data_IF_758322060195
#
_entry.id   IF_758322060195
#
_cell.length_a   1.000
_cell.length_b   1.000
_cell.length_c   1.000
_cell.angle_alpha   90.00
_cell.angle_beta   90.00
_cell.angle_gamma   90.00
#
_symmetry.space_group_name_H-M   'P 1'
#
loop_
_entity.id
_entity.type
_entity.pdbx_description
1 polymer ?
#
# COMPACT_ATOMS: atom_id res chain seq x y z
N UNK A 1 21.73 10.51 -7.10
CA UNK A 1 20.21 11.66 -6.86
C UNK A 1 20.25 13.28 -6.92
N UNK A 2 19.55 13.66 -7.65
CA UNK A 2 19.84 15.60 -7.98
C UNK A 2 19.37 15.96 -6.39
N UNK A 3 19.51 16.96 -6.49
CA UNK A 3 19.61 18.29 -5.42
C UNK A 3 17.88 18.24 -5.17
N UNK A 4 17.22 18.45 -6.15
CA UNK A 4 15.48 18.45 -6.19
C UNK A 4 14.85 17.06 -5.64
N UNK A 5 15.35 15.76 -6.43
CA UNK A 5 14.86 14.56 -6.19
C UNK A 5 15.07 14.19 -4.31
N UNK A 6 16.45 14.61 -3.61
CA UNK A 6 16.65 14.71 -2.18
C UNK A 6 15.59 15.35 -1.80
N UNK A 7 15.21 16.60 -2.64
CA UNK A 7 14.56 17.61 -1.25
C UNK A 7 12.92 16.90 -1.05
N UNK A 8 12.55 16.38 -2.65
CA UNK A 8 10.87 15.35 -2.87
C UNK A 8 11.12 14.31 -1.52
N UNK A 9 12.13 14.24 -1.44
CA UNK A 9 11.83 12.74 -0.43
C UNK A 9 12.38 12.64 0.61
N UNK A 10 13.29 14.06 1.19
CA UNK A 10 12.95 14.32 2.39
C UNK A 10 11.67 15.17 2.51
N UNK A 11 11.02 15.83 1.62
CA UNK A 11 9.57 16.30 1.98
C UNK A 11 8.75 15.19 2.54
N UNK A 12 8.00 14.43 1.18
CA UNK A 12 7.40 12.73 1.42
C UNK A 12 7.95 12.31 3.15
N UNK A 13 9.08 12.15 3.53
CA UNK A 13 9.39 11.63 4.96
C UNK A 13 8.85 12.56 5.69
N UNK A 14 9.32 13.91 5.49
CA UNK A 14 8.56 14.50 6.52
C UNK A 14 6.77 14.65 6.82
N UNK A 15 6.35 14.58 5.93
CA UNK A 15 4.93 14.77 5.14
C UNK A 15 4.10 13.29 6.45
N UNK A 16 4.82 12.21 5.72
CA UNK A 16 4.40 10.66 6.60
C UNK A 16 4.98 10.86 8.24
N UNK A 17 6.25 11.53 8.75
CA UNK A 17 6.49 11.67 10.14
C UNK A 17 5.71 12.42 10.70
N UNK A 18 4.86 13.75 10.05
CA UNK A 18 4.09 14.70 10.71
C UNK A 18 2.75 13.46 10.95
N UNK A 19 2.32 12.61 10.77
CA UNK A 19 1.19 11.56 11.53
C UNK A 19 1.59 10.90 12.76
N UNK A 20 2.86 10.49 12.41
CA UNK A 20 3.41 9.87 13.48
C UNK A 20 3.21 11.30 15.25
N UNK A 21 3.98 12.21 14.48
CA UNK A 21 3.94 13.72 15.52
C UNK A 21 2.57 13.98 16.12
N UNK A 22 1.39 13.92 15.21
CA UNK A 22 -0.14 14.23 15.65
C UNK A 22 -0.81 13.31 16.30
N UNK A 23 0.11 11.94 16.04
CA UNK A 23 -0.33 11.02 17.30
C UNK A 23 0.09 11.42 18.48
N UNK A 24 1.78 11.54 18.74
CA UNK A 24 2.12 11.91 19.67
C UNK A 24 1.80 13.03 20.21
N UNK A 25 1.13 13.69 20.20
CA UNK A 25 0.58 14.72 20.51
C UNK A 25 -0.57 14.15 21.17
N UNK A 26 -1.74 13.62 20.68
CA UNK A 26 -3.11 13.32 21.10
C UNK A 26 -2.78 12.24 22.24
N UNK A 27 -1.84 11.46 21.96
CA UNK A 27 -1.59 10.44 23.27
C UNK A 27 -1.10 10.64 24.61
N UNK A 28 -0.26 11.96 24.06
CA UNK A 28 0.42 13.16 25.45
C UNK A 28 -0.60 13.87 25.76
N UNK A 29 -1.51 14.60 25.41
CA UNK A 29 -2.85 14.81 25.79
C UNK A 29 -3.75 14.05 26.48
N UNK A 30 -3.66 13.03 25.98
CA UNK A 30 -5.06 11.52 26.31
C UNK A 30 -4.16 11.48 27.97
N UNK A 31 -3.06 11.26 27.72
CA UNK A 31 -2.45 10.60 29.73
C UNK A 31 -3.44 11.41 30.61
N UNK A 32 -3.82 13.11 30.33
CA UNK A 32 -4.21 13.54 31.59
C UNK A 32 -5.63 13.06 31.67
N UNK A 33 -6.25 12.59 30.87
CA UNK A 33 -7.65 11.74 31.01
C UNK A 33 -7.41 10.48 31.47
N UNK A 34 -8.64 10.42 32.95
CA UNK A 34 -8.32 8.82 33.67
C UNK A 34 -8.91 7.73 32.87
N UNK A 35 -9.21 7.47 31.90
CA UNK A 35 -9.88 6.50 31.20
C UNK A 35 -9.55 6.08 29.97
N UNK A 36 -8.31 6.56 29.39
CA UNK A 36 -7.81 6.58 27.89
C UNK A 36 -6.52 5.69 27.81
N UNK A 37 -6.01 5.15 29.12
CA UNK A 37 -4.55 4.52 29.36
C UNK A 37 -4.71 3.41 30.14
N UNK A 38 -5.92 2.52 30.26
CA UNK A 38 -6.42 1.47 31.10
C UNK A 38 -5.27 0.40 29.80
N UNK A 39 -4.43 0.41 30.19
CA UNK A 39 -3.64 -1.46 30.03
C UNK A 39 -2.06 -1.05 29.72
N UNK A 40 -1.36 -0.07 28.69
CA UNK A 40 0.11 -0.46 28.49
C UNK A 40 0.88 0.02 29.85
N UNK A 41 0.24 1.31 30.49
CA UNK A 41 1.80 1.85 31.23
C UNK A 41 0.81 2.07 32.64
N UNK A 42 -0.02 1.26 33.12
CA UNK A 42 -0.77 1.73 34.38
C UNK A 42 0.10 1.78 35.75
N UNK A 43 1.24 1.43 35.64
CA UNK A 43 2.00 1.13 36.89
C UNK A 43 3.07 2.32 37.18
N UNK A 44 3.23 3.34 35.79
CA UNK A 44 4.56 4.12 35.49
C UNK A 44 3.66 5.53 35.86
N UNK A 45 4.58 5.96 36.47
CA UNK A 45 4.32 8.04 36.93
C UNK A 45 4.21 8.44 35.51
N UNK A 46 3.38 9.87 35.11
CA UNK A 46 3.30 10.43 34.11
C UNK A 46 4.15 11.10 33.56
N UNK A 47 5.36 11.04 34.03
CA UNK A 47 6.43 11.56 33.11
C UNK A 47 7.52 10.73 32.20
N UNK A 48 7.11 9.38 33.32
CA UNK A 48 7.50 8.22 32.83
C UNK A 48 6.82 7.47 31.53
N UNK A 49 5.67 7.94 31.38
CA UNK A 49 4.45 7.78 30.48
C UNK A 49 5.05 8.46 29.27
N UNK A 50 4.87 9.80 29.25
CA UNK A 50 5.29 10.66 28.32
C UNK A 50 6.48 10.24 27.74
N UNK A 51 7.86 9.94 28.45
CA UNK A 51 9.16 9.38 27.83
C UNK A 51 8.75 8.23 26.75
N UNK A 52 8.02 7.08 27.07
CA UNK A 52 7.80 5.97 26.82
C UNK A 52 7.20 6.40 25.21
N UNK A 53 5.96 7.34 25.64
CA UNK A 53 5.20 8.13 24.08
C UNK A 53 6.08 8.48 23.09
N UNK A 54 7.57 9.46 23.98
CA UNK A 54 8.26 10.34 22.87
C UNK A 54 9.29 8.93 22.08
N UNK A 55 9.87 7.98 22.78
CA UNK A 55 10.37 7.13 22.38
C UNK A 55 9.60 5.97 21.78
N UNK A 56 8.47 5.74 21.51
CA UNK A 56 7.88 4.38 20.61
C UNK A 56 7.99 5.81 19.36
N UNK A 57 6.87 7.26 19.56
CA UNK A 57 6.92 8.10 18.17
C UNK A 57 8.37 8.23 17.52
N UNK A 58 9.75 8.45 18.72
CA UNK A 58 11.17 8.51 17.58
C UNK A 58 11.20 7.12 16.65
N UNK A 59 11.12 6.23 17.58
CA UNK A 59 11.40 4.80 17.01
C UNK A 59 10.35 4.53 15.34
N UNK A 60 9.22 5.11 15.74
CA UNK A 60 8.40 5.02 14.66
C UNK A 60 8.60 5.99 13.59
N UNK A 61 8.91 6.75 13.66
CA UNK A 61 9.67 8.19 12.58
C UNK A 61 10.68 7.30 12.01
N UNK A 62 11.95 6.83 12.72
CA UNK A 62 12.77 6.38 12.18
C UNK A 62 12.57 4.88 11.29
N UNK A 63 11.22 4.26 11.77
CA UNK A 63 10.71 2.98 10.92
C UNK A 63 10.45 3.63 9.51
N UNK A 64 9.35 4.78 9.97
CA UNK A 64 8.91 4.76 8.76
C UNK A 64 9.90 5.49 7.27
N UNK A 65 11.00 6.39 7.73
CA UNK A 65 12.07 6.52 6.96
C UNK A 65 13.08 5.07 6.75
N UNK A 66 13.32 4.62 7.55
CA UNK A 66 14.16 3.24 6.97
C UNK A 66 13.38 2.51 5.86
N UNK A 67 11.79 2.37 5.90
CA UNK A 67 10.88 1.22 5.36
C UNK A 67 11.03 2.53 3.66
N UNK A 68 10.42 3.73 3.39
CA UNK A 68 10.67 4.58 2.12
C UNK A 68 11.95 4.14 1.68
N UNK A 69 13.82 4.43 2.03
CA UNK A 69 14.38 3.93 1.71
C UNK A 69 14.69 2.58 1.07
N UNK A 70 13.88 1.40 2.22
CA UNK A 70 14.17 0.11 1.35
C UNK A 70 13.17 0.26 0.51
N UNK A 71 12.31 0.35 0.28
CA UNK A 71 11.28 0.40 -1.14
C UNK A 71 11.71 1.13 -2.18
N UNK A 72 12.54 2.22 -2.29
CA UNK A 72 13.58 2.85 -3.12
C UNK A 72 14.73 1.76 -4.02
N UNK A 73 15.12 1.10 -2.98
CA UNK A 73 16.39 0.13 -3.02
C UNK A 73 15.90 -0.80 -3.85
N UNK A 74 14.29 -1.36 -3.80
CA UNK A 74 13.75 -2.50 -4.64
C UNK A 74 13.94 -2.79 -5.96
N UNK A 75 14.12 -3.60 -6.96
CA UNK A 75 14.01 -3.58 -8.16
C UNK A 75 12.44 -2.97 -8.99
N UNK A 76 12.75 -2.26 -10.44
CA UNK A 76 12.09 -1.99 -11.34
C UNK A 76 10.92 -3.36 -11.57
N UNK A 77 9.71 -2.64 -11.38
CA UNK A 77 8.22 -3.59 -12.20
C UNK A 77 7.98 -3.58 -13.60
N UNK A 78 8.78 -5.04 -13.73
CA UNK A 78 8.33 -5.15 -15.52
C UNK A 78 6.76 -5.32 -15.57
N UNK A 79 6.26 -6.36 -14.91
CA UNK A 79 5.23 -7.19 -15.21
C UNK A 79 4.23 -7.73 -13.83
N UNK A 80 3.17 -7.16 -14.31
CA UNK A 80 1.95 -7.66 -13.16
C UNK A 80 0.76 -8.43 -13.70
N UNK A 81 0.20 -9.35 -13.23
CA UNK A 81 -0.84 -10.51 -13.14
C UNK A 81 -1.80 -11.05 -12.32
N UNK A 82 -2.94 -10.78 -12.75
CA UNK A 82 -4.05 -11.43 -11.78
C UNK A 82 -4.71 -12.20 -12.47
N UNK A 83 -5.06 -13.21 -11.95
CA UNK A 83 -6.12 -14.57 -12.07
C UNK A 83 -6.92 -14.10 -10.85
N UNK A 84 -8.42 -14.16 -11.49
CA UNK A 84 -9.56 -14.37 -9.99
C UNK A 84 -10.52 -15.62 -10.90
N UNK A 85 -10.77 -16.18 -9.78
CA UNK A 85 -11.59 -17.25 -9.51
C UNK A 85 -13.36 -16.97 -9.15
N UNK A 86 -14.26 -17.32 -9.41
CA UNK A 86 -15.63 -16.78 -9.36
C UNK A 86 -15.93 -17.59 -8.67
N UNK A 87 -16.30 -17.76 -7.53
CA UNK A 87 -17.59 -18.94 -6.55
C UNK A 87 -18.85 -18.56 -6.41
N UNK A 88 -19.65 -18.88 -6.40
CA UNK A 88 -21.13 -18.70 -6.08
C UNK A 88 -21.62 -19.34 -4.55
N UNK A 89 -21.92 -18.31 -3.98
CA UNK A 89 -22.32 -18.11 -1.95
C UNK A 89 -23.46 -18.20 -2.29
N UNK A 90 -24.59 -19.10 -1.59
CA UNK A 90 -25.77 -18.66 -1.55
C UNK A 90 -26.24 -17.44 -0.70
N UNK A 91 -25.50 -16.69 -0.11
CA UNK A 91 -26.00 -15.51 1.01
C UNK A 91 -25.34 -14.58 -0.22
N UNK A 92 -24.06 -14.15 -0.40
CA UNK A 92 -23.47 -13.16 -1.10
C UNK A 92 -23.52 -13.19 -2.95
N UNK A 93 -23.72 -14.12 -3.48
CA UNK A 93 -24.05 -14.15 -4.63
C UNK A 93 -22.56 -14.83 -4.97
N UNK A 94 -21.48 -14.15 -6.29
CA UNK A 94 -20.50 -14.27 -6.88
C UNK A 94 -19.15 -13.88 -5.99
N UNK A 95 -18.82 -14.74 -5.40
CA UNK A 95 -17.40 -14.08 -4.65
C UNK A 95 -16.28 -14.57 -5.14
N UNK A 96 -15.21 -13.86 -5.47
CA UNK A 96 -14.30 -14.06 -6.00
C UNK A 96 -12.62 -14.02 -5.12
N UNK A 97 -11.99 -14.90 -5.53
CA UNK A 97 -10.41 -15.59 -5.23
C UNK A 97 -9.45 -15.30 -6.28
N UNK A 98 -8.86 -13.94 -5.58
CA UNK A 98 -7.47 -13.42 -6.69
C UNK A 98 -6.54 -14.29 -6.58
N UNK A 99 -5.68 -14.53 -7.35
CA UNK A 99 -4.38 -14.60 -7.51
C UNK A 99 -3.29 -13.60 -8.27
N UNK A 100 -2.32 -12.71 -7.76
CA UNK A 100 -1.81 -11.83 -7.93
C UNK A 100 -0.21 -12.61 -8.26
N UNK A 101 0.82 -12.28 -9.48
CA UNK A 101 1.87 -12.41 -9.79
C UNK A 101 2.59 -10.93 -10.01
N UNK A 102 4.00 -10.88 -9.81
CA UNK A 102 4.75 -9.86 -10.27
C UNK A 102 5.55 -10.38 -10.13
N UNK A 103 6.28 -10.16 -11.63
CA UNK A 103 8.19 -9.79 -11.96
C UNK A 103 8.53 -8.39 -11.94
N UNK A 104 9.38 -8.90 -11.18
CA UNK A 104 10.80 -7.78 -11.07
C UNK A 104 12.26 -8.09 -11.14
N UNK A 105 12.37 -9.27 -12.17
CA UNK A 105 13.73 -10.27 -12.49
C UNK A 105 13.84 -11.64 -11.14
N UNK A 106 12.84 -11.34 -10.58
CA UNK A 106 11.74 -12.68 -9.99
C UNK A 106 10.52 -12.76 -9.80
N UNK A 107 9.91 -13.93 -10.18
CA UNK A 107 8.45 -14.16 -9.68
C UNK A 107 8.24 -14.09 -8.80
N UNK A 108 7.24 -13.36 -8.24
CA UNK A 108 5.97 -12.92 -6.54
C UNK A 108 4.86 -13.78 -7.23
N UNK A 109 4.61 -14.05 -5.60
CA UNK A 109 3.45 -14.70 -5.87
C UNK A 109 2.03 -13.82 -4.66
N UNK A 110 0.92 -13.80 -4.50
CA UNK A 110 -0.20 -13.18 -3.41
C UNK A 110 -1.08 -13.89 -3.94
N UNK A 111 -1.92 -13.97 -2.67
CA UNK A 111 -3.83 -14.63 -2.55
C UNK A 111 -4.01 -13.77 -1.93
N UNK A 112 -5.74 -13.69 -2.70
CA UNK A 112 -6.16 -12.34 -1.69
C UNK A 112 -8.06 -13.37 -2.13
N UNK A 113 -9.13 -13.13 -1.22
CA UNK A 113 -10.19 -13.14 -1.41
C UNK A 113 -11.36 -12.02 -1.36
N UNK A 114 -12.46 -12.25 -1.53
CA UNK A 114 -13.52 -10.95 -1.11
C UNK A 114 -14.54 -11.57 -0.75
N UNK A 115 -15.39 -11.31 0.07
CA UNK A 115 -17.38 -11.71 0.27
C UNK A 115 -18.32 -10.84 0.55
N UNK A 116 -18.98 -10.55 0.73
CA UNK A 116 -20.46 -9.76 1.22
C UNK A 116 -20.69 -9.13 0.05
N UNK A 117 -22.03 -7.70 0.03
CA UNK A 117 -22.42 -7.53 -0.69
C UNK A 117 -22.02 -5.71 -0.90
N UNK A 118 -22.19 -4.86 -2.50
CA UNK A 118 -22.50 -3.34 -1.79
C UNK A 118 -21.10 -3.03 -2.26
N UNK A 119 -19.92 -3.21 -2.95
CA UNK A 119 -19.13 -2.94 -3.17
C UNK A 119 -18.40 -3.98 -3.86
N UNK A 120 -17.40 -3.03 -5.03
CA UNK A 120 -16.60 -3.75 -5.76
C UNK A 120 -15.68 -5.19 -5.41
N UNK A 121 -16.07 -6.42 -5.35
CA UNK A 121 -15.33 -7.23 -5.13
C UNK A 121 -14.21 -7.56 -5.36
N UNK A 122 -14.22 -7.54 -6.72
CA UNK A 122 -13.03 -7.83 -7.71
C UNK A 122 -11.91 -7.14 -7.50
N UNK A 123 -11.97 -5.83 -7.37
CA UNK A 123 -10.81 -4.75 -6.97
C UNK A 123 -10.08 -5.42 -5.16
N UNK A 124 -11.27 -5.64 -4.50
CA UNK A 124 -11.60 -5.93 -3.21
C UNK A 124 -10.33 -7.28 -2.93
N UNK A 125 -10.45 -8.27 -3.46
CA UNK A 125 -9.60 -9.50 -3.99
C UNK A 125 -8.43 -9.07 -4.56
N UNK A 126 -8.25 -8.19 -5.45
CA UNK A 126 -7.04 -8.03 -5.95
C UNK A 126 -6.02 -7.32 -5.15
N UNK A 127 -6.57 -6.22 -4.72
CA UNK A 127 -5.82 -5.59 -3.31
C UNK A 127 -5.40 -6.22 -2.27
N UNK A 128 -5.98 -7.13 -1.59
CA UNK A 128 -5.73 -8.25 -0.86
C UNK A 128 -4.41 -8.83 -1.05
N UNK A 129 -4.71 -9.84 -2.59
CA UNK A 129 -3.84 -10.25 -2.79
C UNK A 129 -2.18 -9.86 -3.27
N UNK A 130 -2.41 -8.43 -3.47
CA UNK A 130 -1.43 -7.54 -3.52
C UNK A 130 -0.77 -6.77 -2.90
N UNK A 131 -1.60 -6.32 -1.47
CA UNK A 131 -1.27 -6.30 -0.40
C UNK A 131 -0.40 -7.40 0.46
N UNK A 132 -0.58 -8.49 0.61
CA UNK A 132 -0.61 -10.22 1.25
C UNK A 132 1.46 -10.26 0.20
N UNK A 133 1.64 -9.65 -0.72
CA UNK A 133 2.48 -10.51 -2.06
C UNK A 133 3.53 -9.18 -1.71
N UNK A 134 5.02 -9.37 -2.18
CA UNK A 134 6.01 -8.26 -2.30
C UNK A 134 5.79 -7.36 -3.55
N UNK A 135 4.80 -7.63 -4.24
CA UNK A 135 4.01 -6.66 -5.39
C UNK A 135 3.98 -5.36 -4.68
N UNK A 136 2.83 -5.51 -3.53
CA UNK A 136 3.12 -4.15 -3.14
C UNK A 136 3.78 -3.08 -2.56
N UNK A 137 5.49 -3.79 -2.13
CA UNK A 137 6.49 -3.07 -1.78
C UNK A 137 6.92 -2.24 -3.17
N UNK A 138 6.76 -3.00 -4.39
CA UNK A 138 7.60 -3.00 -5.45
C UNK A 138 7.00 -2.08 -6.18
N UNK A 139 5.32 -1.76 -5.98
CA UNK A 139 4.83 -1.22 -7.24
C UNK A 139 4.87 0.13 -5.95
N UNK A 140 4.71 0.46 -4.70
CA UNK A 140 5.35 1.54 -3.71
C UNK A 140 6.05 2.04 -4.05
N UNK A 141 7.59 0.93 -4.17
CA UNK A 141 8.97 1.39 -4.28
C UNK A 141 8.85 2.80 -6.16
N UNK A 142 8.23 1.87 -7.38
CA UNK A 142 8.26 2.32 -8.30
C UNK A 142 7.25 3.67 -8.52
N UNK A 143 5.91 3.70 -7.59
CA UNK A 143 5.56 5.21 -7.56
C UNK A 143 6.23 6.35 -6.70
N UNK A 144 7.12 5.75 -5.58
CA UNK A 144 7.69 6.77 -4.95
C UNK A 144 9.20 6.94 -5.74
N UNK A 145 9.50 6.37 -6.93
CA UNK A 145 10.39 6.65 -7.64
C UNK A 145 10.26 7.83 -8.63
N UNK A 146 9.06 7.91 -9.26
CA UNK A 146 8.12 8.46 -9.68
C UNK A 146 7.85 9.90 -9.36
N UNK A 147 7.21 9.97 -8.09
CA UNK A 147 7.42 11.38 -7.34
C UNK A 147 8.16 11.95 -7.07
N UNK A 148 9.44 11.39 -6.83
CA UNK A 148 10.35 12.19 -6.35
C UNK A 148 11.11 12.57 -7.31
N UNK A 149 11.08 11.85 -8.95
CA UNK A 149 11.67 12.23 -10.19
C UNK A 149 11.08 13.24 -10.99
N UNK A 150 9.61 13.30 -11.23
CA UNK A 150 8.94 13.94 -11.90
C UNK A 150 8.11 15.07 -11.23
N UNK A 151 8.19 14.44 -10.08
CA UNK A 151 7.35 15.51 -9.08
C UNK A 151 5.72 15.27 -8.72
N UNK A 152 5.30 14.84 -9.47
CA UNK A 152 3.83 14.28 -9.89
C UNK A 152 3.61 13.26 -8.40
N UNK A 153 1.76 13.80 -8.34
CA UNK A 153 1.39 13.36 -6.97
C UNK A 153 0.98 11.76 -7.25
N UNK A 154 1.06 11.22 -6.14
CA UNK A 154 0.39 9.64 -6.35
C UNK A 154 -0.79 9.52 -6.49
N UNK A 155 -1.09 8.65 -7.56
CA UNK A 155 -2.59 8.41 -8.15
C UNK A 155 -3.37 8.29 -6.87
N UNK A 156 -4.87 8.00 -7.04
CA UNK A 156 -5.76 7.84 -6.83
C UNK A 156 -5.63 6.17 -6.45
N UNK A 157 -6.35 5.94 -5.10
CA UNK A 157 -6.04 4.43 -4.46
C UNK A 157 -4.61 4.31 -4.13
N UNK A 158 -4.00 5.43 -3.75
CA UNK A 158 -2.91 5.33 -2.76
C UNK A 158 -2.92 6.65 -1.75
N UNK A 159 -2.99 5.73 -0.25
CA UNK A 159 -3.07 6.09 1.05
C UNK A 159 -2.15 6.63 1.77
N UNK A 160 -1.88 7.79 2.31
CA UNK A 160 -0.45 8.18 3.06
C UNK A 160 -1.17 8.18 4.76
N UNK A 161 -0.25 7.92 5.55
CA UNK A 161 -0.76 8.12 6.97
C UNK A 161 1.26 8.30 7.51
N UNK A 162 1.22 7.46 8.75
CA UNK A 162 3.20 7.40 8.98
C UNK A 162 3.60 5.97 8.09
N UNK A 163 2.74 5.86 7.11
CA UNK A 163 2.84 4.76 5.79
C UNK A 163 2.51 4.99 4.75
N UNK A 164 2.71 4.72 3.52
CA UNK A 164 2.23 4.52 2.24
C UNK A 164 1.74 3.17 2.31
N UNK A 165 0.23 2.66 1.56
CA UNK A 165 -0.21 1.57 1.20
C UNK A 165 -0.81 1.86 -0.06
N UNK A 166 -1.25 0.70 -0.99
CA UNK A 166 -2.28 0.31 -1.91
C UNK A 166 -3.45 0.50 -1.03
N UNK A 167 -4.27 1.06 -1.60
CA UNK A 167 -5.90 1.43 -0.93
C UNK A 167 -6.73 1.49 -2.05
N UNK A 168 -7.19 0.34 -3.03
CA UNK A 168 -8.30 0.37 -3.98
C UNK A 168 -9.13 -0.96 -3.57
N UNK A 169 -9.25 -1.47 -2.46
CA UNK A 169 -10.25 -2.69 -2.21
C UNK A 169 -11.51 -1.47 -2.65
N UNK A 170 -12.65 -1.94 -2.99
CA UNK A 170 -14.15 -1.94 -3.33
C UNK A 170 -13.85 -0.51 -4.26
N UNK A 171 -12.97 -0.12 -4.79
CA UNK A 171 -12.61 0.79 -5.73
C UNK A 171 -13.01 1.08 -7.40
N UNK A 172 -13.22 -0.12 -7.75
CA UNK A 172 -13.14 -0.50 -8.97
C UNK A 172 -11.62 -0.91 -9.52
N UNK A 173 -11.77 -1.83 -10.13
CA UNK A 173 -10.11 -2.14 -11.04
C UNK A 173 -9.55 -1.28 -12.19
N UNK A 174 -10.22 -0.26 -12.61
CA UNK A 174 -9.83 0.67 -12.99
C UNK A 174 -8.51 1.55 -11.78
N UNK A 175 -8.93 1.65 -10.83
CA UNK A 175 -7.86 2.46 -9.66
C UNK A 175 -6.83 1.54 -10.31
N UNK A 176 -6.90 -0.03 -10.26
CA UNK A 176 -5.34 -0.18 -10.11
C UNK A 176 -4.51 -0.45 -11.55
N UNK A 177 -5.75 -0.21 -12.55
CA UNK A 177 -4.78 -0.49 -13.96
C UNK A 177 -4.20 1.25 -14.48
N UNK A 178 -5.14 2.22 -13.44
CA UNK A 178 -4.03 3.93 -13.58
C UNK A 178 -2.91 3.10 -12.71
N UNK A 179 -3.11 2.90 -11.54
CA UNK A 179 -1.78 3.18 -10.79
C UNK A 179 -0.68 2.22 -11.34
N UNK A 180 -1.05 1.28 -12.32
CA UNK A 180 -0.25 0.22 -12.99
C UNK A 180 0.22 1.34 -14.18
N UNK A 181 -0.48 2.12 -14.64
CA UNK A 181 -0.21 2.86 -15.72
C UNK A 181 0.77 3.87 -14.62
N UNK A 182 0.44 4.48 -14.39
CA UNK A 182 1.75 5.37 -13.29
C UNK A 182 2.87 4.79 -13.31
N UNK A 183 2.46 3.47 -13.13
CA UNK A 183 4.11 2.66 -12.76
C UNK A 183 4.75 2.49 -14.20
N UNK A 184 4.33 2.57 -15.25
CA UNK A 184 4.59 2.28 -16.68
C UNK A 184 4.16 1.73 -17.47
N UNK A 185 3.15 0.40 -16.97
CA UNK A 185 2.49 -0.64 -17.81
C UNK A 185 1.53 -0.06 -18.19
N UNK A 186 1.92 0.70 -19.03
CA UNK A 186 0.85 1.13 -20.26
C UNK A 186 0.28 -0.66 -21.29
N UNK A 187 0.98 -1.38 -21.24
CA UNK A 187 0.24 -2.64 -22.14
C UNK A 187 -0.32 -3.69 -21.45
N UNK A 188 -1.91 -3.47 -21.32
CA UNK A 188 -2.69 -3.43 -20.53
C UNK A 188 -3.68 -4.47 -21.11
N UNK A 189 -4.28 -5.75 -20.98
CA UNK A 189 -5.05 -6.46 -21.46
C UNK A 189 -6.17 -7.33 -20.31
N UNK A 190 -7.14 -7.08 -20.14
CA UNK A 190 -8.34 -7.52 -19.66
C UNK A 190 -8.95 -8.58 -20.19
N UNK A 191 -9.28 -10.09 -19.67
CA UNK A 191 -10.29 -11.03 -20.11
C UNK A 191 -10.73 -11.19 -19.27
N UNK A 192 -12.38 -11.19 -19.07
CA UNK A 192 -13.30 -11.66 -18.32
C UNK A 192 -13.98 -13.00 -19.32
N UNK A 193 -14.36 -13.71 -18.09
CA UNK A 193 -15.04 -15.27 -18.39
C UNK A 193 -16.46 -15.17 -17.73
N UNK A 194 -16.85 -16.50 -17.45
CA UNK A 194 -18.28 -16.34 -16.73
C UNK A 194 -18.12 -16.87 -15.29
N UNK A 195 -16.98 -17.49 -15.24
CA UNK A 195 -15.92 -17.97 -13.56
C UNK A 195 -14.76 -17.45 -13.65
N UNK A 196 -14.14 -16.53 -14.37
CA UNK A 196 -12.95 -16.04 -14.29
C UNK A 196 -12.51 -14.59 -14.81
N UNK A 197 -11.47 -13.90 -14.66
CA UNK A 197 -10.71 -12.72 -14.97
C UNK A 197 -8.98 -12.99 -15.10
N UNK A 198 -8.58 -12.12 -15.76
CA UNK A 198 -7.25 -12.34 -16.26
C UNK A 198 -6.81 -10.67 -16.36
N UNK A 199 -6.20 -10.41 -15.45
CA UNK A 199 -5.01 -8.95 -16.04
C UNK A 199 -4.25 -9.48 -15.77
N UNK A 200 -3.25 -8.73 -17.09
CA UNK A 200 -2.18 -8.84 -17.30
C UNK A 200 -1.72 -7.17 -18.15
N UNK A 201 -0.79 -6.92 -17.08
CA UNK A 201 -0.16 -5.67 -17.22
C UNK A 201 1.74 -5.43 -17.34
N UNK A 202 1.98 -5.03 -18.97
CA UNK A 202 3.46 -4.77 -18.85
C UNK A 202 3.94 -3.82 -19.09
N UNK A 203 5.11 -3.19 -19.25
CA UNK A 203 5.73 -2.56 -19.46
C UNK A 203 5.99 -2.37 -21.24
N UNK A 204 6.77 -1.48 -21.76
CA UNK A 204 6.85 -1.60 -23.49
C UNK A 204 8.17 -2.02 -23.22
N UNK A 205 8.16 -3.29 -24.49
CA UNK A 205 9.73 -4.18 -24.72
C UNK A 205 9.80 -5.83 -23.88
N UNK A 206 8.65 -4.97 -22.78
CA UNK A 206 8.28 -6.58 -21.95
C UNK A 206 7.40 -6.93 -22.36
N UNK A 207 7.60 -8.81 -22.62
CA UNK A 207 6.64 -9.52 -22.70
C UNK A 207 5.23 -10.01 -21.74
N UNK A 208 4.15 -9.57 -22.55
CA UNK A 208 3.13 -10.12 -22.07
C UNK A 208 2.76 -11.86 -21.93
N UNK A 209 3.48 -12.12 -20.61
CA UNK A 209 3.00 -13.83 -20.43
C UNK A 209 1.55 -14.12 -20.17
#
# INVERSE_FOLDING_TARGET
MKREERNRLNALIKELQNESTKRERNDIANLRKPYYYKGRFNSLKPAQKREKIREYYKTEKEQTKAEILKLLTLPQLKTFRASVEWSRNPTWGMNPAARVWVNYGAENYGEGRASGCGYDKLSAAICYATNRSNAKNIILGELIRKYITSGEPFPYGIYKSNKIYLHFDGCGCSTLLNILKYCGLNRQIWNETKTSDFINCAKEGDELL
#
